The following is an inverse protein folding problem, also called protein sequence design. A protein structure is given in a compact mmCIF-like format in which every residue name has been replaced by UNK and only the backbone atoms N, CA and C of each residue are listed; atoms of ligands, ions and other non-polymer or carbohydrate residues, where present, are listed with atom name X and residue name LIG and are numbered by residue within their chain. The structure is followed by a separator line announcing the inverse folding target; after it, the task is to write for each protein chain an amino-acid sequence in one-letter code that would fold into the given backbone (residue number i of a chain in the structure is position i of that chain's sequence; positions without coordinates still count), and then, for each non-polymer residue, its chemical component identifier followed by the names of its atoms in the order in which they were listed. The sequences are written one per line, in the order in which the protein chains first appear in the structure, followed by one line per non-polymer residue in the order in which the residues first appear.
data_IF_582144089511
#
_entry.id   IF_582144089511
#
_cell.length_a   1.000
_cell.length_b   1.000
_cell.length_c   1.000
_cell.angle_alpha   90.00
_cell.angle_beta   90.00
_cell.angle_gamma   90.00
#
_symmetry.space_group_name_H-M   'P 1'
#
loop_
_entity.id
_entity.type
_entity.pdbx_description
1 polymer ?
#
# COMPACT_ATOMS: atom_id res chain seq x y z
N UNK A 1 -28.48 0.34 15.58
CA UNK A 1 -28.58 1.30 15.73
C UNK A 1 -28.02 1.72 17.22
N UNK A 2 -26.36 1.98 17.30
CA UNK A 2 -25.48 2.11 18.76
C UNK A 2 -24.60 3.63 17.87
N UNK A 3 -25.18 4.64 18.36
CA UNK A 3 -24.62 6.13 18.58
C UNK A 3 -23.75 5.93 20.31
N UNK A 4 -22.48 5.15 20.04
CA UNK A 4 -21.71 5.37 20.72
C UNK A 4 -20.10 5.48 20.88
N UNK A 5 -19.91 6.97 21.37
CA UNK A 5 -18.57 7.07 21.39
C UNK A 5 -17.75 7.71 19.83
N UNK A 6 -18.68 9.05 19.51
CA UNK A 6 -17.60 9.94 18.75
C UNK A 6 -17.00 10.66 19.45
N UNK A 7 -15.92 10.79 19.29
CA UNK A 7 -14.77 11.38 20.32
C UNK A 7 -15.15 13.04 20.38
N UNK A 8 -15.48 13.71 21.44
CA UNK A 8 -15.95 15.39 21.46
C UNK A 8 -14.69 16.28 20.43
N UNK A 9 -15.27 16.81 19.40
CA UNK A 9 -14.11 17.68 18.76
C UNK A 9 -14.10 19.06 19.47
N UNK A 10 -13.18 19.60 19.84
CA UNK A 10 -12.49 20.60 20.59
C UNK A 10 -12.55 21.61 18.91
N UNK A 11 -12.82 22.90 19.87
CA UNK A 11 -13.50 24.08 18.88
C UNK A 11 -11.97 24.35 17.94
N UNK A 12 -10.72 23.56 18.16
CA UNK A 12 -9.93 23.79 17.02
C UNK A 12 -10.36 22.57 15.51
N UNK A 13 -11.11 21.74 15.91
CA UNK A 13 -11.83 20.79 14.28
C UNK A 13 -10.82 20.18 14.73
N UNK A 14 -9.99 19.58 15.88
CA UNK A 14 -8.70 18.21 15.87
C UNK A 14 -9.34 17.75 17.29
N UNK A 15 -9.63 15.90 17.20
CA UNK A 15 -9.86 15.66 18.72
C UNK A 15 -8.58 15.64 19.80
N UNK A 16 -8.64 15.41 20.77
CA UNK A 16 -7.92 15.31 22.21
C UNK A 16 -6.65 14.16 21.87
N UNK A 17 -7.60 13.45 21.29
CA UNK A 17 -6.71 11.86 20.76
C UNK A 17 -5.82 12.15 19.19
N UNK A 18 -5.75 13.54 18.92
CA UNK A 18 -4.89 13.70 17.24
C UNK A 18 -3.46 13.30 17.86
N UNK A 19 -2.78 13.06 17.10
CA UNK A 19 -1.72 12.65 17.37
C UNK A 19 -0.44 13.74 16.98
N UNK A 20 0.12 13.92 17.68
CA UNK A 20 1.16 15.06 18.15
C UNK A 20 2.61 14.75 18.22
N UNK A 21 3.86 14.99 17.44
CA UNK A 21 4.79 14.18 17.71
C UNK A 21 6.01 14.78 19.30
N UNK A 22 5.39 16.25 19.64
CA UNK A 22 5.96 16.75 20.98
C UNK A 22 4.84 16.00 22.40
N UNK A 23 4.01 15.72 22.30
CA UNK A 23 2.96 14.65 23.41
C UNK A 23 2.43 13.23 22.76
N UNK A 24 3.60 12.25 22.41
CA UNK A 24 2.90 11.47 22.15
C UNK A 24 3.23 10.92 23.92
N UNK A 25 1.99 10.05 24.55
CA UNK A 25 1.17 9.78 25.61
C UNK A 25 2.48 8.08 25.80
N UNK A 26 2.37 8.15 27.22
CA UNK A 26 2.78 7.43 27.83
C UNK A 26 1.78 5.87 28.09
N UNK A 27 3.43 5.00 27.58
CA UNK A 27 3.05 3.36 27.23
C UNK A 27 3.25 2.44 27.75
N UNK A 28 2.37 1.90 27.70
CA UNK A 28 3.19 -0.11 29.03
C UNK A 28 4.32 -0.16 27.56
N UNK A 29 5.30 -1.07 28.50
CA UNK A 29 6.10 -1.65 28.20
C UNK A 29 5.97 -2.85 26.49
N UNK A 30 6.56 -2.57 25.53
CA UNK A 30 6.77 -3.03 24.44
C UNK A 30 6.64 -4.71 24.43
N UNK A 31 5.68 -5.48 24.21
CA UNK A 31 6.42 -6.66 24.66
C UNK A 31 6.98 -7.28 23.27
N UNK A 32 7.86 -8.33 23.84
CA UNK A 32 8.75 -8.93 23.35
C UNK A 32 8.00 -9.98 22.38
N UNK A 33 8.14 -9.53 21.00
CA UNK A 33 7.31 -9.89 19.99
C UNK A 33 7.68 -11.33 19.33
N UNK A 34 8.11 -12.16 20.07
CA UNK A 34 8.06 -13.54 19.51
C UNK A 34 7.37 -13.85 18.06
N UNK A 35 6.79 -13.19 17.72
CA UNK A 35 5.87 -13.62 16.66
C UNK A 35 6.53 -12.66 15.35
N UNK A 36 7.61 -12.23 15.41
CA UNK A 36 8.47 -11.35 14.42
C UNK A 36 9.33 -12.31 14.13
N UNK A 37 9.56 -13.80 15.23
CA UNK A 37 10.94 -14.22 15.02
C UNK A 37 10.71 -15.31 13.76
N UNK A 38 11.48 -15.15 13.11
CA UNK A 38 11.82 -15.77 11.72
C UNK A 38 11.50 -14.35 10.46
N UNK A 39 11.44 -13.47 11.29
CA UNK A 39 11.26 -12.60 10.04
C UNK A 39 12.52 -11.99 9.60
N UNK A 40 12.81 -11.44 8.48
CA UNK A 40 14.07 -10.61 8.34
C UNK A 40 13.58 -8.76 8.46
N UNK A 41 13.31 -8.69 9.51
CA UNK A 41 13.35 -7.01 9.89
C UNK A 41 14.73 -6.21 10.17
N UNK A 42 15.07 -5.86 8.86
CA UNK A 42 15.76 -5.52 8.80
C UNK A 42 16.48 -4.05 9.57
N UNK A 43 15.11 -2.67 9.80
CA UNK A 43 15.17 -2.09 11.15
C UNK A 43 13.51 -1.38 11.19
N UNK A 44 13.99 -0.84 12.49
CA UNK A 44 12.56 -0.45 12.95
C UNK A 44 12.86 1.27 12.65
N UNK A 45 12.41 1.79 12.19
CA UNK A 45 12.03 3.37 11.77
C UNK A 45 11.59 4.37 12.98
N UNK A 46 12.29 5.86 13.15
CA UNK A 46 12.25 6.69 14.38
C UNK A 46 10.87 7.29 14.07
N UNK A 47 10.24 7.73 15.75
CA UNK A 47 9.25 8.69 15.35
C UNK A 47 9.61 9.84 15.58
N UNK A 48 8.95 11.19 15.12
CA UNK A 48 8.77 12.38 15.65
C UNK A 48 9.88 13.42 14.99
N UNK A 49 10.87 13.17 13.96
CA UNK A 49 11.83 13.90 13.83
C UNK A 49 11.89 13.97 12.28
N UNK A 50 11.04 15.04 11.90
CA UNK A 50 10.83 14.67 10.37
C UNK A 50 11.86 15.62 9.62
N UNK A 51 12.37 15.02 8.41
CA UNK A 51 12.89 15.98 7.43
C UNK A 51 12.53 16.49 6.73
N UNK A 52 11.17 16.30 6.64
CA UNK A 52 10.21 16.92 5.28
C UNK A 52 10.29 16.70 3.85
N UNK A 53 11.02 16.02 3.81
CA UNK A 53 11.19 15.02 1.90
C UNK A 53 10.00 14.24 1.78
N UNK A 54 9.19 14.21 0.84
CA UNK A 54 7.97 12.83 0.35
C UNK A 54 8.61 12.04 -0.20
N UNK A 55 8.38 10.81 -0.41
CA UNK A 55 8.38 9.80 -0.90
C UNK A 55 8.37 10.10 -2.55
N UNK A 56 9.24 9.16 -3.63
CA UNK A 56 9.03 9.79 -5.17
C UNK A 56 7.69 8.95 -5.62
N UNK A 57 6.62 7.85 -4.71
CA UNK A 57 5.81 7.49 -5.17
C UNK A 57 4.59 8.21 -5.35
N UNK A 58 4.57 9.03 -4.68
CA UNK A 58 3.35 10.17 -4.45
C UNK A 58 3.84 11.61 -5.41
N UNK A 59 4.63 11.38 -5.72
CA UNK A 59 4.88 12.48 -6.70
C UNK A 59 5.22 12.37 -8.58
N UNK A 60 4.95 13.37 -9.03
CA UNK A 60 5.14 13.43 -10.56
C UNK A 60 4.80 12.09 -11.50
N UNK A 61 3.71 11.37 -10.87
CA UNK A 61 2.64 10.43 -11.55
C UNK A 61 1.53 11.04 -11.87
N UNK A 62 1.19 10.72 -13.30
CA UNK A 62 0.17 11.46 -14.37
C UNK A 62 -1.18 10.78 -13.83
N UNK A 63 -1.18 9.78 -13.17
CA UNK A 63 -2.10 8.59 -12.73
C UNK A 63 -3.00 9.53 -11.57
N UNK A 64 -2.77 10.68 -10.80
CA UNK A 64 -3.62 11.32 -10.10
C UNK A 64 -4.09 12.29 -10.53
N UNK A 65 -3.33 12.63 -11.70
CA UNK A 65 -3.90 14.28 -12.27
C UNK A 65 -5.03 13.85 -13.30
N UNK A 66 -5.03 12.28 -14.03
CA UNK A 66 -6.00 11.81 -15.11
C UNK A 66 -7.10 11.49 -14.25
N UNK A 67 -7.17 10.87 -12.62
CA UNK A 67 -8.32 10.98 -12.04
C UNK A 67 -8.42 12.39 -11.18
N UNK A 68 -7.64 13.03 -11.11
CA UNK A 68 -8.09 14.73 -11.34
C UNK A 68 -9.44 15.03 -11.66
N UNK A 69 -9.16 15.22 -13.30
CA UNK A 69 -9.62 15.31 -14.46
C UNK A 69 -10.94 14.77 -14.77
N UNK A 70 -10.61 13.66 -14.53
CA UNK A 70 -11.88 12.67 -14.65
C UNK A 70 -13.22 12.55 -13.77
N UNK A 71 -12.59 13.11 -12.61
CA UNK A 71 -13.80 13.14 -12.01
C UNK A 71 -14.45 14.67 -11.75
N UNK A 72 -13.82 15.65 -11.65
CA UNK A 72 -14.14 16.80 -11.63
C UNK A 72 -14.32 17.74 -10.48
N UNK A 73 -15.38 18.27 -10.16
CA UNK A 73 -16.12 19.08 -9.08
C UNK A 73 -15.76 17.81 -7.67
N UNK A 74 -16.48 16.51 -8.14
CA UNK A 74 -17.11 15.58 -7.15
C UNK A 74 -15.67 15.01 -6.73
N UNK A 75 -14.39 15.45 -6.72
CA UNK A 75 -12.79 15.17 -6.36
C UNK A 75 -13.33 14.63 -4.88
N UNK A 76 -13.55 15.49 -4.19
CA UNK A 76 -13.59 15.40 -2.47
C UNK A 76 -14.34 14.33 -2.10
N UNK A 77 -15.97 14.11 -3.03
CA UNK A 77 -16.42 13.09 -2.15
C UNK A 77 -15.85 11.84 -2.48
N UNK A 78 -15.09 11.78 -3.89
CA UNK A 78 -14.57 10.10 -4.24
C UNK A 78 -12.95 9.78 -3.70
N UNK A 79 -12.49 10.54 -3.25
CA UNK A 79 -11.07 10.06 -2.95
C UNK A 79 -10.99 9.86 -2.02
N UNK A 80 -10.18 8.96 -1.75
CA UNK A 80 -9.66 8.23 -0.41
C UNK A 80 -8.85 8.53 0.56
N UNK A 81 -7.95 9.21 -0.28
CA UNK A 81 -6.90 10.35 0.57
C UNK A 81 -7.25 11.83 0.49
N UNK A 82 -7.46 12.30 1.75
CA UNK A 82 -8.33 13.73 1.94
C UNK A 82 -7.18 14.18 2.95
N UNK A 83 -7.97 15.75 3.38
CA UNK A 83 -7.33 16.23 4.51
C UNK A 83 -7.68 15.27 6.22
N UNK A 84 -8.40 14.69 6.34
CA UNK A 84 -9.25 14.14 7.46
C UNK A 84 -8.81 12.52 7.42
N UNK A 85 -8.62 11.99 6.46
CA UNK A 85 -8.24 10.32 5.67
C UNK A 85 -7.48 9.87 5.01
N UNK A 86 -6.49 9.14 5.35
CA UNK A 86 -5.25 8.88 4.18
C UNK A 86 -6.02 6.47 4.34
N UNK A 87 -6.93 6.53 3.50
CA UNK A 87 -7.36 5.47 3.47
C UNK A 87 -7.07 4.74 1.50
N UNK A 88 -6.53 3.32 1.92
CA UNK A 88 -6.88 2.65 0.69
C UNK A 88 -8.24 2.11 0.93
N UNK A 89 -9.17 1.97 2.31
CA UNK A 89 -10.33 1.51 2.38
C UNK A 89 -11.43 2.48 2.11
N UNK A 90 -12.74 1.33 1.77
CA UNK A 90 -13.57 2.14 0.96
C UNK A 90 -14.65 1.75 2.25
N UNK A 91 -15.32 1.99 2.89
CA UNK A 91 -15.93 2.24 3.52
C UNK A 91 -17.91 2.38 2.04
N UNK A 92 -17.65 1.11 1.97
CA UNK A 92 -19.24 0.72 1.37
C UNK A 92 -19.87 -0.02 2.67
N UNK A 93 -20.93 0.51 3.33
CA UNK A 93 -21.77 -0.35 3.93
C UNK A 93 -22.61 -0.66 2.74
N UNK A 94 -22.01 -2.14 1.78
CA UNK A 94 -23.01 -2.75 0.88
C UNK A 94 -23.07 -3.95 1.28
N UNK A 95 -24.29 -4.85 0.92
CA UNK A 95 -23.57 -6.26 1.00
C UNK A 95 -23.09 -7.19 0.25
N UNK A 96 -22.57 -7.93 1.02
CA UNK A 96 -21.47 -8.73 0.52
C UNK A 96 -22.18 -9.27 -0.85
N UNK A 97 -23.63 -10.11 -1.14
CA UNK A 97 -24.23 -10.30 -2.29
C UNK A 97 -24.23 -8.76 -3.28
N UNK A 98 -23.96 -8.06 -2.84
CA UNK A 98 -23.97 -6.94 -4.09
C UNK A 98 -22.59 -6.48 -4.27
N UNK A 99 -21.42 -6.67 -3.64
CA UNK A 99 -19.86 -6.94 -3.94
C UNK A 99 -20.03 -8.28 -5.31
N UNK A 100 -20.63 -9.31 -4.71
CA UNK A 100 -20.31 -10.19 -5.83
C UNK A 100 -21.19 -10.12 -6.62
N UNK A 101 -22.51 -9.72 -6.75
CA UNK A 101 -23.29 -9.17 -8.44
C UNK A 101 -22.57 -8.12 -9.18
N UNK A 102 -21.81 -6.97 -8.21
CA UNK A 102 -20.93 -6.33 -9.37
C UNK A 102 -19.37 -6.70 -9.62
N UNK A 103 -19.22 -8.10 -9.03
CA UNK A 103 -18.34 -8.24 -9.67
C UNK A 103 -18.27 -9.13 -10.68
N UNK A 104 -19.59 -10.01 -10.61
CA UNK A 104 -20.06 -10.56 -11.35
C UNK A 104 -20.26 -10.22 -12.46
N UNK A 105 -21.16 -9.11 -12.65
CA UNK A 105 -21.77 -7.61 -13.65
C UNK A 105 -20.69 -7.05 -14.49
N UNK A 106 -19.20 -6.82 -13.67
CA UNK A 106 -17.87 -6.51 -14.36
C UNK A 106 -17.43 -7.52 -15.17
N UNK A 107 -16.58 -9.30 -14.30
CA UNK A 107 -16.53 -10.08 -15.27
C UNK A 107 -17.44 -10.18 -16.76
N UNK A 108 -18.79 -10.52 -16.76
CA UNK A 108 -19.68 -10.46 -17.74
C UNK A 108 -19.70 -9.32 -18.85
N UNK A 109 -19.87 -8.04 -17.92
CA UNK A 109 -19.34 -6.66 -19.21
C UNK A 109 -18.35 -6.61 -19.44
N UNK A 110 -17.02 -6.77 -19.29
CA UNK A 110 -15.72 -6.58 -19.38
C UNK A 110 -15.21 -8.21 -20.32
N UNK A 111 -15.76 -9.29 -19.76
CA UNK A 111 -15.29 -10.46 -20.37
C UNK A 111 -16.26 -10.77 -22.02
N UNK A 112 -17.13 -10.53 -21.76
CA UNK A 112 -17.97 -10.92 -22.89
C UNK A 112 -18.27 -10.52 -23.95
N UNK A 113 -17.35 -8.84 -23.59
CA UNK A 113 -18.35 -7.59 -24.65
C UNK A 113 -17.44 -7.76 -25.68
N UNK A 114 -17.83 -7.43 -26.95
CA UNK A 114 -17.41 -6.99 -28.43
C UNK A 114 -16.09 -6.47 -28.15
N UNK A 115 -16.17 -5.18 -27.68
CA UNK A 115 -15.11 -3.97 -27.16
C UNK A 115 -14.76 -4.30 -26.02
N UNK A 116 -12.99 -4.52 -26.60
CA UNK A 116 -11.76 -4.40 -25.97
C UNK A 116 -12.41 -5.49 -24.54
N UNK A 117 -12.79 -6.64 -25.34
CA UNK A 117 -13.11 -8.35 -24.37
C UNK A 117 -13.15 -9.23 -24.91
N UNK A 118 -13.44 -10.75 -24.91
CA UNK A 118 -13.27 -11.48 -25.42
C UNK A 118 -14.71 -12.54 -25.90
N UNK A 119 -15.24 -11.07 -26.52
CA UNK A 119 -16.45 -11.72 -26.96
C UNK A 119 -16.53 -11.87 -28.16
N UNK A 120 -15.46 -11.19 -29.15
CA UNK A 120 -14.80 -11.90 -30.60
C UNK A 120 -14.46 -13.30 -30.84
N UNK A 121 -13.72 -13.83 -29.55
CA UNK A 121 -13.58 -15.07 -29.31
C UNK A 121 -14.56 -15.75 -29.12
N UNK A 122 -15.31 -15.82 -28.37
CA UNK A 122 -16.57 -16.39 -27.83
C UNK A 122 -17.19 -16.89 -29.10
N UNK A 123 -17.47 -15.83 -29.48
CA UNK A 123 -18.60 -15.80 -31.14
C UNK A 123 -17.76 -16.60 -31.95
N UNK A 124 -16.69 -15.98 -32.50
CA UNK A 124 -15.60 -16.87 -33.92
C UNK A 124 -15.70 -18.41 -33.13
N UNK A 125 -15.86 -19.25 -32.03
CA UNK A 125 -15.29 -20.44 -31.44
C UNK A 125 -16.99 -21.06 -31.89
N UNK A 126 -17.91 -20.21 -31.43
CA UNK A 126 -19.23 -20.47 -31.38
C UNK A 126 -19.94 -20.99 -32.85
N UNK A 127 -19.43 -19.94 -33.75
CA UNK A 127 -19.82 -20.18 -35.68
C UNK A 127 -19.23 -20.92 -35.67
N UNK A 128 -17.72 -21.52 -35.89
CA UNK A 128 -17.13 -22.72 -36.26
C UNK A 128 -17.92 -24.02 -35.88
N UNK A 129 -18.09 -23.89 -34.34
CA UNK A 129 -18.76 -25.38 -33.64
C UNK A 129 -20.23 -25.55 -34.45
N UNK A 130 -20.85 -24.20 -34.71
CA UNK A 130 -22.56 -23.97 -35.33
C UNK A 130 -21.65 -24.44 -36.95
N UNK A 131 -21.25 -24.55 -37.79
CA UNK A 131 -21.24 -24.60 -39.18
C UNK A 131 -20.60 -26.07 -38.65
N UNK A 132 -20.13 -27.17 -37.70
CA UNK A 132 -20.08 -28.18 -37.84
C UNK A 132 -21.62 -28.53 -37.49
N UNK A 133 -22.26 -28.39 -36.69
CA UNK A 133 -23.45 -28.68 -35.85
C UNK A 133 -24.29 -28.98 -37.05
N UNK A 134 -24.36 -27.74 -37.68
CA UNK A 134 -25.39 -27.86 -38.75
C UNK A 134 -25.59 -29.14 -39.94
N UNK A 135 -24.88 -29.82 -39.84
CA UNK A 135 -24.57 -31.58 -40.53
C UNK A 135 -25.63 -32.45 -39.31
N UNK A 136 -25.07 -32.19 -38.47
CA UNK A 136 -26.03 -33.10 -36.90
C UNK A 136 -27.26 -32.69 -36.57
N UNK A 137 -27.71 -31.85 -37.25
CA UNK A 137 -29.42 -30.51 -36.49
C UNK A 137 -30.29 -31.36 -37.41
N UNK A 138 -31.64 -31.56 -36.29
CA UNK A 138 -32.25 -32.12 -37.42
C UNK A 138 -33.24 -30.90 -37.93
N UNK A 139 -33.02 -29.62 -36.95
CA UNK A 139 -33.83 -28.44 -37.96
C UNK A 139 -32.60 -27.53 -38.00
N UNK A 140 -32.97 -26.01 -38.44
CA UNK A 140 -31.70 -25.17 -38.72
C UNK A 140 -32.10 -24.69 -37.83
N UNK A 141 -32.89 -24.24 -36.94
CA UNK A 141 -33.06 -23.80 -36.32
C UNK A 141 -32.68 -23.88 -34.81
N UNK A 142 -32.49 -25.42 -34.27
CA UNK A 142 -31.87 -26.13 -33.64
C UNK A 142 -30.32 -25.25 -33.82
N UNK A 143 -29.76 -25.98 -34.79
CA UNK A 143 -28.40 -25.95 -35.43
C UNK A 143 -27.78 -24.24 -35.00
N UNK A 144 -28.87 -23.24 -35.31
CA UNK A 144 -28.24 -21.68 -35.35
C UNK A 144 -28.61 -20.98 -33.73
N UNK A 145 -29.13 -21.97 -33.07
CA UNK A 145 -29.56 -21.19 -31.51
C UNK A 145 -28.15 -21.19 -30.67
N UNK A 146 -27.48 -22.12 -30.57
CA UNK A 146 -26.39 -21.53 -29.94
C UNK A 146 -25.28 -20.28 -30.27
N UNK A 147 -25.46 -19.96 -31.65
CA UNK A 147 -24.92 -19.03 -31.96
C UNK A 147 -26.02 -17.47 -31.94
N UNK A 148 -27.10 -17.55 -31.91
CA UNK A 148 -28.01 -16.73 -31.38
C UNK A 148 -27.83 -15.97 -29.79
N UNK A 149 -27.37 -17.29 -29.41
CA UNK A 149 -27.53 -17.08 -27.79
C UNK A 149 -26.24 -16.45 -27.14
N UNK A 150 -24.85 -16.77 -27.97
CA UNK A 150 -23.84 -16.22 -28.29
C UNK A 150 -23.75 -15.02 -28.67
N UNK A 151 -24.18 -14.35 -29.64
CA UNK A 151 -24.14 -13.50 -29.89
C UNK A 151 -25.42 -12.25 -29.59
N UNK A 152 -26.23 -12.73 -28.72
CA UNK A 152 -27.22 -11.54 -27.82
C UNK A 152 -26.27 -11.94 -26.42
N UNK A 153 -26.06 -12.84 -26.12
CA UNK A 153 -25.19 -12.45 -24.64
C UNK A 153 -23.98 -11.40 -24.96
N UNK A 154 -22.94 -11.84 -25.69
CA UNK A 154 -22.05 -10.39 -26.21
C UNK A 154 -22.37 -9.11 -26.46
N UNK A 155 -23.32 -9.15 -27.21
CA UNK A 155 -24.06 -8.02 -27.41
C UNK A 155 -24.58 -7.29 -26.28
N UNK A 156 -25.36 -7.91 -25.48
CA UNK A 156 -26.12 -7.35 -24.23
C UNK A 156 -25.05 -6.98 -23.31
N UNK A 157 -24.18 -8.07 -23.63
CA UNK A 157 -22.58 -7.10 -22.29
C UNK A 157 -21.95 -5.91 -22.99
N UNK A 158 -21.96 -5.88 -24.80
CA UNK A 158 -21.26 -4.90 -24.68
C UNK A 158 -21.80 -3.93 -24.40
N UNK A 159 -23.56 -3.67 -24.71
CA UNK A 159 -24.50 -2.56 -24.66
C UNK A 159 -24.31 -2.11 -23.07
N UNK A 160 -24.26 -2.76 -22.10
CA UNK A 160 -24.27 -2.56 -20.79
C UNK A 160 -22.90 -2.37 -20.58
N UNK A 161 -21.73 -2.58 -20.92
CA UNK A 161 -20.41 -2.13 -20.84
C UNK A 161 -20.44 -0.54 -21.89
N UNK A 162 -21.26 0.08 -22.32
CA UNK A 162 -21.41 1.09 -23.39
C UNK A 162 -22.27 1.71 -22.38
N UNK A 163 -23.08 1.19 -21.70
CA UNK A 163 -23.80 2.14 -20.60
C UNK A 163 -22.93 2.55 -19.60
N UNK A 164 -22.48 1.69 -18.90
CA UNK A 164 -21.47 1.80 -17.78
C UNK A 164 -20.18 2.73 -18.02
N UNK A 165 -19.64 2.48 -19.26
CA UNK A 165 -18.86 3.74 -19.07
C UNK A 165 -19.32 4.71 -19.48
N UNK A 166 -20.93 5.57 -20.35
CA UNK A 166 -21.13 6.35 -20.15
C UNK A 166 -22.12 6.91 -19.46
N UNK A 167 -22.81 6.35 -18.77
CA UNK A 167 -23.30 6.64 -17.84
C UNK A 167 -22.65 6.73 -16.09
N UNK A 168 -21.35 6.71 -16.17
CA UNK A 168 -20.81 6.69 -14.84
C UNK A 168 -21.25 6.23 -13.42
N UNK A 169 -21.77 5.03 -13.35
CA UNK A 169 -21.25 4.98 -11.44
C UNK A 169 -19.91 5.29 -11.39
N UNK A 170 -19.72 6.57 -11.15
CA UNK A 170 -18.90 7.13 -10.98
C UNK A 170 -18.11 6.32 -9.52
N UNK A 171 -17.63 5.30 -9.66
CA UNK A 171 -16.94 4.69 -8.95
C UNK A 171 -15.76 3.87 -9.12
N UNK A 172 -15.02 4.56 -8.99
CA UNK A 172 -13.37 3.92 -8.72
C UNK A 172 -12.83 3.42 -7.66
N UNK A 173 -14.35 3.31 -6.94
CA UNK A 173 -14.18 2.89 -6.02
C UNK A 173 -13.27 0.77 -6.61
N UNK A 174 -12.25 0.96 -7.15
CA UNK A 174 -11.95 0.03 -7.31
C UNK A 174 -12.17 -1.41 -6.71
N UNK A 175 -12.03 -2.75 -6.81
CA UNK A 175 -11.86 -3.83 -6.30
C UNK A 175 -11.14 -3.64 -5.55
N UNK A 176 -9.98 -2.93 -4.77
CA UNK A 176 -9.30 -2.92 -3.43
C UNK A 176 -10.48 -3.56 -2.04
N UNK A 177 -11.62 -3.46 -2.21
CA UNK A 177 -12.55 -4.65 -0.77
C UNK A 177 -11.86 -5.64 -0.76
N UNK A 178 -10.64 -6.24 -1.42
CA UNK A 178 -10.47 -7.68 -0.75
C UNK A 178 -8.87 -7.54 -0.39
N UNK A 179 -8.73 -6.48 0.34
CA UNK A 179 -7.20 -6.26 1.01
C UNK A 179 -7.17 -5.67 2.14
N UNK A 180 -6.82 -5.80 2.97
CA UNK A 180 -6.48 -5.35 4.38
C UNK A 180 -6.81 -3.62 4.41
N UNK A 181 -8.13 -3.53 4.83
CA UNK A 181 -8.92 -2.53 5.24
C UNK A 181 -8.66 -1.20 6.07
N UNK A 182 -7.40 -0.75 5.84
CA UNK A 182 -7.11 0.37 7.05
C UNK A 182 -7.39 1.88 6.28
N UNK A 183 -7.79 2.76 7.57
CA UNK A 183 -7.67 4.07 6.96
C UNK A 183 -6.79 4.69 8.47
N UNK A 184 -6.34 5.74 7.82
CA UNK A 184 -5.48 6.62 8.75
C UNK A 184 -5.93 8.27 9.32
N UNK A 185 -6.84 8.48 9.96
CA UNK A 185 -7.73 9.56 10.32
C UNK A 185 -7.16 10.82 11.11
N UNK A 186 -6.48 11.41 10.52
CA UNK A 186 -5.62 12.76 10.95
C UNK A 186 -6.09 13.42 12.20
N UNK A 187 -7.38 13.44 12.04
CA UNK A 187 -8.03 14.79 12.97
C UNK A 187 -8.33 13.78 13.80
N UNK A 188 -8.95 12.88 14.38
CA UNK A 188 -8.41 11.99 15.24
C UNK A 188 -7.24 10.90 15.92
N UNK A 189 -6.48 10.80 15.15
CA UNK A 189 -5.54 10.49 15.51
C UNK A 189 -5.23 8.67 15.66
N UNK A 190 -6.04 8.34 14.98
CA UNK A 190 -6.83 6.81 15.12
C UNK A 190 -6.82 6.17 13.67
N UNK A 191 -6.40 5.08 13.75
CA UNK A 191 -6.40 4.24 12.63
C UNK A 191 -7.01 3.11 12.39
N UNK A 192 -8.28 3.04 12.04
CA UNK A 192 -9.81 2.44 11.35
C UNK A 192 -9.20 1.40 10.70
N UNK A 193 -9.15 0.08 11.21
CA UNK A 193 -8.60 -1.27 10.99
C UNK A 193 -10.33 -2.25 11.19
N UNK A 194 -10.08 -3.28 10.06
CA UNK A 194 -11.46 -4.58 9.96
C UNK A 194 -11.16 -5.14 11.51
N UNK A 195 -10.33 -4.84 12.47
CA UNK A 195 -10.30 -5.69 13.31
C UNK A 195 -10.60 -4.84 14.85
N UNK A 196 -10.51 -3.36 14.45
CA UNK A 196 -10.92 -2.31 15.58
C UNK A 196 -9.76 -1.07 15.36
N UNK A 197 -10.74 -0.06 16.17
CA UNK A 197 -9.89 1.11 15.93
C UNK A 197 -8.73 1.31 16.86
N UNK A 198 -7.85 1.85 16.63
CA UNK A 198 -6.36 1.95 17.35
C UNK A 198 -5.79 2.95 17.13
N UNK A 199 -4.78 3.81 18.35
CA UNK A 199 -4.27 4.51 17.96
C UNK A 199 -3.16 5.18 17.59
N UNK A 200 -2.77 5.86 16.44
CA UNK A 200 -1.53 6.06 15.34
C UNK A 200 -0.15 5.64 16.01
N UNK A 201 0.20 6.09 18.09
CA UNK A 201 1.49 6.07 17.98
C UNK A 201 1.85 4.32 18.68
N UNK A 202 0.28 3.69 18.44
CA UNK A 202 0.93 2.11 19.02
C UNK A 202 1.26 1.50 17.66
N UNK A 203 1.43 1.84 16.77
CA UNK A 203 2.05 1.29 15.03
C UNK A 203 3.63 1.63 14.98
N UNK A 204 4.27 0.30 15.41
CA UNK A 204 5.51 0.53 14.47
C UNK A 204 6.02 0.49 13.25
N UNK A 205 6.60 0.99 12.67
CA UNK A 205 7.40 1.21 10.90
C UNK A 205 8.46 0.24 11.22
N UNK A 206 8.31 -0.91 10.60
CA UNK A 206 9.56 -1.42 10.16
C UNK A 206 9.77 -1.51 8.72
N UNK A 207 11.38 -1.95 8.22
CA UNK A 207 11.94 -2.00 6.93
C UNK A 207 11.97 -3.78 7.17
N UNK A 208 10.76 -4.53 6.00
CA UNK A 208 11.13 -5.78 6.05
C UNK A 208 11.71 -6.27 4.81
N UNK A 209 13.07 -7.09 4.51
CA UNK A 209 13.03 -7.82 3.43
C UNK A 209 12.41 -9.20 3.03
N UNK A 210 11.69 -8.88 1.65
CA UNK A 210 11.57 -10.62 1.03
C UNK A 210 12.38 -10.58 -0.03
N UNK A 211 12.55 -11.82 0.03
CA UNK A 211 13.53 -12.76 -1.37
C UNK A 211 12.16 -13.33 -2.12
N UNK A 212 12.69 -12.72 -3.61
CA UNK A 212 11.76 -13.24 -4.60
C UNK A 212 11.91 -14.02 -4.91
N UNK A 213 11.13 -15.44 -6.15
CA UNK A 213 11.51 -16.86 -6.44
C UNK A 213 13.05 -16.82 -7.15
N UNK A 214 13.30 -15.55 -7.83
CA UNK A 214 14.65 -15.48 -8.53
C UNK A 214 15.99 -14.60 -7.66
N UNK A 215 15.74 -15.01 -6.35
CA UNK A 215 16.75 -14.07 -5.26
C UNK A 215 16.64 -12.65 -5.55
N UNK A 216 15.54 -12.08 -6.17
CA UNK A 216 15.67 -10.53 -6.13
C UNK A 216 15.35 -9.84 -4.39
N UNK A 217 16.03 -9.36 -4.00
CA UNK A 217 15.81 -8.53 -2.80
C UNK A 217 14.32 -7.22 -2.59
N UNK A 218 13.01 -7.75 -1.72
CA UNK A 218 12.19 -6.37 -2.20
C UNK A 218 12.25 -5.93 -0.66
N UNK A 219 12.10 -4.56 -0.18
CA UNK A 219 12.21 -4.17 0.86
C UNK A 219 10.66 -3.66 0.86
N UNK A 220 9.44 -3.70 2.05
CA UNK A 220 8.58 -3.44 2.22
C UNK A 220 8.54 -2.72 3.17
N UNK A 221 7.88 -1.79 3.60
CA UNK A 221 7.38 -0.72 4.60
C UNK A 221 6.34 -1.23 5.33
N UNK A 222 6.70 -1.94 6.23
CA UNK A 222 5.21 -2.63 6.90
C UNK A 222 5.01 -1.58 8.33
N UNK A 223 4.27 -1.51 9.05
CA UNK A 223 3.41 -1.23 10.40
C UNK A 223 3.00 -1.93 10.62
N UNK A 224 3.44 -2.20 11.67
CA UNK A 224 2.82 -3.02 12.93
C UNK A 224 2.84 -3.07 13.99
N UNK A 225 1.31 -3.35 14.50
CA UNK A 225 0.79 -2.76 16.04
C UNK A 225 1.81 -3.45 17.12
N UNK A 226 1.92 -2.71 17.74
CA UNK A 226 3.04 -3.09 18.76
C UNK A 226 2.22 -4.02 20.18
N UNK A 227 0.63 -3.69 20.21
CA UNK A 227 0.18 -4.99 21.24
C UNK A 227 -0.99 -5.92 20.21
N UNK A 228 -0.10 -7.00 20.47
CA UNK A 228 -1.07 -8.43 19.47
C UNK A 228 -2.24 -8.51 20.51
N UNK A 229 -1.76 -8.42 21.80
CA UNK A 229 -2.53 -8.67 22.62
C UNK A 229 -4.47 -8.05 22.77
N UNK A 230 -4.43 -6.36 22.11
CA UNK A 230 -5.11 -5.68 21.94
C UNK A 230 -5.99 -5.68 20.35
N UNK A 231 -5.09 -6.29 19.13
CA UNK A 231 -5.01 -6.44 18.18
C UNK A 231 -5.18 -7.81 17.93
N UNK A 232 -5.98 -8.88 18.36
CA UNK A 232 -5.76 -10.38 18.26
C UNK A 232 -6.50 -11.18 16.92
N UNK A 233 -5.76 -12.02 16.18
CA UNK A 233 -5.88 -12.26 15.03
C UNK A 233 -6.47 -13.81 14.97
N UNK A 234 -7.89 -13.47 14.86
CA UNK A 234 -8.63 -15.21 14.92
C UNK A 234 -8.09 -16.24 14.76
N UNK A 235 -7.25 -16.11 13.94
CA UNK A 235 -6.62 -17.59 13.13
C UNK A 235 -5.11 -17.77 13.50
N UNK A 236 -4.25 -16.31 12.87
CA UNK A 236 -2.68 -16.80 13.28
C UNK A 236 -2.15 -16.12 14.32
N UNK A 237 -2.94 -15.62 15.19
CA UNK A 237 -2.51 -14.78 16.73
C UNK A 237 -1.50 -13.60 16.23
N UNK A 238 -0.80 -13.45 14.94
CA UNK A 238 -0.03 -12.60 14.02
C UNK A 238 -0.58 -11.22 14.48
N UNK A 239 0.62 -9.78 15.03
CA UNK A 239 -0.33 -8.67 15.76
C UNK A 239 -0.94 -7.86 14.31
N UNK A 240 -1.81 -7.15 14.42
CA UNK A 240 -2.32 -6.36 12.99
C UNK A 240 -1.26 -5.75 12.08
N UNK A 241 -0.86 -5.96 10.84
CA UNK A 241 -0.13 -5.08 10.52
C UNK A 241 -0.61 -4.79 8.68
N UNK A 242 0.16 -3.60 8.45
CA UNK A 242 -0.10 -3.00 6.92
C UNK A 242 1.15 -3.04 6.23
N UNK A 243 1.22 -3.02 4.85
CA UNK A 243 2.18 -3.40 4.33
C UNK A 243 1.87 -1.92 2.73
N UNK A 244 3.29 -1.31 3.24
CA UNK A 244 3.20 -0.32 2.23
C UNK A 244 4.36 -0.44 0.82
N UNK A 245 3.37 -0.43 -0.41
CA UNK A 245 4.17 -0.96 -1.44
C UNK A 245 4.89 0.41 -1.66
N UNK A 246 6.15 0.90 -1.70
CA UNK A 246 7.36 1.86 -2.10
C UNK A 246 7.92 1.38 -3.20
N UNK A 247 8.45 2.60 -3.88
CA UNK A 247 9.17 2.17 -4.95
C UNK A 247 10.16 2.33 -4.82
N UNK A 248 11.60 1.86 -5.48
CA UNK A 248 12.89 2.51 -5.28
C UNK A 248 13.80 1.84 -4.15
N UNK A 249 14.79 3.41 -3.41
CA UNK A 249 15.32 2.57 -2.56
C UNK A 249 15.05 2.43 -1.01
N UNK A 250 15.98 1.93 -0.07
CA UNK A 250 15.09 1.85 1.16
C UNK A 250 15.12 3.34 1.73
N UNK A 251 15.52 4.12 1.20
CA UNK A 251 15.33 5.91 1.76
C UNK A 251 14.01 6.38 1.26
N UNK A 252 13.53 5.59 0.44
CA UNK A 252 12.20 6.36 0.28
C UNK A 252 11.28 5.89 1.23
N UNK A 253 11.61 4.39 1.65
CA UNK A 253 10.76 4.03 2.76
C UNK A 253 10.77 4.50 4.06
N UNK A 254 12.09 5.33 3.84
CA UNK A 254 12.12 6.10 5.37
C UNK A 254 11.24 7.34 4.80
N UNK A 255 11.30 8.05 3.52
CA UNK A 255 10.43 9.37 3.78
C UNK A 255 8.83 9.35 2.95
N UNK A 256 8.63 7.92 3.10
CA UNK A 256 6.80 7.18 3.16
C UNK A 256 6.91 7.28 4.64
N UNK A 257 7.55 6.62 5.54
CA UNK A 257 7.09 6.96 6.30
C UNK A 257 7.15 8.59 7.55
N UNK A 258 8.48 8.99 6.79
CA UNK A 258 8.02 10.10 7.51
C UNK A 258 6.84 11.14 7.12
N UNK A 259 6.40 10.99 5.61
CA UNK A 259 5.23 11.67 5.08
C UNK A 259 4.28 11.20 5.89
N UNK A 260 3.74 9.80 5.96
CA UNK A 260 2.95 9.38 6.86
C UNK A 260 2.45 10.09 8.67
N UNK A 261 3.34 9.69 9.09
CA UNK A 261 3.86 10.49 10.47
C UNK A 261 3.41 11.93 10.30
N UNK A 262 4.04 12.96 9.34
CA UNK A 262 3.82 14.47 9.24
C UNK A 262 2.01 14.27 9.01
N UNK A 263 1.49 13.29 7.89
CA UNK A 263 0.00 13.33 8.10
C UNK A 263 -0.57 13.07 8.34
N UNK A 264 -0.42 12.44 9.85
CA UNK A 264 -0.96 12.28 11.23
C UNK A 264 -0.64 13.26 11.92
N UNK A 265 0.11 13.55 12.47
CA UNK A 265 0.78 15.03 13.42
C UNK A 265 -0.07 16.03 13.01
N UNK A 266 -1.06 16.64 13.63
CA UNK A 266 -1.75 17.78 13.76
C UNK A 266 -0.86 19.07 13.89
N UNK A 267 0.35 19.11 14.85
CA UNK A 267 1.33 20.16 14.37
C UNK A 267 2.03 20.30 13.01
N UNK A 268 2.03 19.42 12.48
CA UNK A 268 2.75 19.78 11.25
C UNK A 268 1.67 19.87 9.85
N UNK A 269 1.53 20.83 8.70
CA UNK A 269 1.07 20.57 7.69
C UNK A 269 0.97 19.51 7.33
N UNK A 270 -0.58 19.52 5.97
CA UNK A 270 -0.31 18.60 5.45
C UNK A 270 1.07 18.44 4.69
N UNK A 271 1.50 17.08 3.82
CA UNK A 271 2.47 16.98 3.12
C UNK A 271 2.01 17.67 1.97
N UNK A 272 3.02 18.30 1.48
CA UNK A 272 2.85 18.92 -0.09
C UNK A 272 3.12 18.09 -1.36
N UNK A 273 2.04 17.02 -1.45
CA UNK A 273 1.82 16.22 -2.39
C UNK A 273 0.88 16.51 -3.10
N UNK A 274 0.45 16.07 -4.45
CA UNK A 274 -0.59 16.57 -5.62
C UNK A 274 -1.87 15.70 -4.91
N UNK A 275 -2.12 14.42 -4.65
CA UNK A 275 -3.38 14.09 -3.56
C UNK A 275 -4.00 15.21 -2.78
N UNK A 276 -3.14 15.58 -1.62
CA UNK A 276 -3.35 16.62 -0.79
C UNK A 276 -3.32 17.88 -0.99
N UNK A 277 -3.12 18.53 -2.75
CA UNK A 277 -2.63 19.78 -2.43
C UNK A 277 -4.75 20.46 -2.85
N UNK A 278 -5.65 19.76 -3.39
CA UNK A 278 -6.99 20.21 -3.21
C UNK A 278 -7.70 20.24 -1.58
N UNK A 279 -7.12 19.69 -0.86
CA UNK A 279 -7.90 19.54 0.56
C UNK A 279 -7.01 20.45 1.55
N UNK A 280 -6.22 21.09 1.08
CA UNK A 280 -5.16 21.82 1.96
C UNK A 280 -5.66 23.10 2.51
N UNK A 281 -6.32 23.55 2.30
CA UNK A 281 -7.66 24.78 2.77
C UNK A 281 -8.49 24.23 3.38
N UNK A 282 -8.69 23.28 4.14
CA UNK A 282 -9.63 22.15 4.74
C UNK A 282 -9.21 21.91 5.95
N UNK A 283 -7.52 21.48 5.99
CA UNK A 283 -7.17 21.66 7.35
C UNK A 283 -7.00 22.85 8.17
N UNK A 284 -7.16 22.88 9.38
CA UNK A 284 -7.11 23.94 9.90
C UNK A 284 -5.31 24.61 10.62
N UNK A 285 -4.45 23.31 10.35
CA UNK A 285 -2.96 23.58 10.51
C UNK A 285 -2.57 24.28 9.05
N UNK A 286 -2.76 23.38 7.83
CA UNK A 286 -2.24 23.82 6.85
C UNK A 286 -2.74 24.92 6.22
N UNK A 287 -4.20 25.43 6.69
CA UNK A 287 -4.41 26.52 6.09
C UNK A 287 -3.91 27.94 7.18
N UNK A 288 -4.02 27.87 8.02
CA UNK A 288 -2.59 28.39 8.79
C UNK A 288 -1.41 29.09 8.43
N UNK A 289 -0.99 27.41 8.36
CA UNK A 289 0.64 28.08 7.44
C UNK A 289 0.71 27.81 5.65
N UNK A 290 -0.17 27.81 5.05
CA UNK A 290 -0.52 28.56 4.12
C UNK A 290 -0.62 29.99 4.10
N UNK A 291 -1.74 30.46 4.73
CA UNK A 291 -1.52 32.00 5.01
C UNK A 291 -1.01 32.54 5.55
N UNK A 292 0.24 32.23 6.28
CA UNK A 292 1.00 32.66 6.55
C UNK A 292 2.36 32.90 5.52
N UNK A 293 2.31 32.28 4.14
CA UNK A 293 3.08 32.40 3.11
C UNK A 293 4.17 31.16 3.09
N UNK A 294 3.85 30.34 4.19
CA UNK A 294 4.86 29.44 4.52
C UNK A 294 5.88 28.18 3.56
N UNK A 295 4.55 28.02 2.62
CA UNK A 295 4.26 26.86 1.49
C UNK A 295 5.46 26.92 0.65
N UNK A 296 5.71 28.52 0.49
CA UNK A 296 7.07 28.49 -0.61
C UNK A 296 6.53 28.46 -1.73
N UNK A 297 4.82 27.90 -2.62
CA UNK A 297 4.22 27.34 -3.60
C UNK A 297 3.00 28.16 -3.82
N UNK A 298 2.70 28.47 -5.04
CA UNK A 298 1.12 28.66 -5.23
C UNK A 298 -0.13 27.27 -4.59
N UNK A 299 -0.90 28.27 -4.81
CA UNK A 299 -1.72 27.02 -4.12
C UNK A 299 -2.31 25.94 -4.94
N UNK A 300 -2.36 26.20 -6.11
CA UNK A 300 -2.41 25.01 -7.35
C UNK A 300 -0.91 24.98 -7.80
N UNK A 301 -0.02 24.69 -7.13
CA UNK A 301 1.35 24.18 -8.08
C UNK A 301 1.13 23.13 -8.63
N UNK A 302 0.49 21.86 -7.84
CA UNK A 302 0.37 20.74 -8.71
C UNK A 302 0.04 20.26 -9.95
N UNK A 303 -1.34 20.85 -9.31
CA UNK A 303 -2.46 21.09 -10.77
C UNK A 303 -1.73 21.92 -11.90
N UNK A 304 -1.17 23.47 -11.60
CA UNK A 304 -0.66 23.60 -12.72
C UNK A 304 0.74 22.89 -13.29
N UNK A 305 1.07 22.31 -12.27
CA UNK A 305 2.66 21.35 -13.36
C UNK A 305 1.76 20.28 -13.95
N UNK A 306 1.25 19.83 -13.64
CA UNK A 306 0.69 18.32 -14.65
C UNK A 306 -0.20 19.34 -15.37
N UNK A 307 -0.65 20.34 -15.52
CA UNK A 307 -1.35 21.04 -16.58
C UNK A 307 -0.36 21.22 -17.92
N UNK A 308 1.28 21.72 -17.24
CA UNK A 308 1.87 22.15 -18.57
C UNK A 308 2.96 21.75 -18.47
N UNK A 309 3.19 20.50 -17.97
CA UNK A 309 4.14 20.11 -17.93
C UNK A 309 4.38 18.50 -19.05
N UNK A 310 5.13 18.23 -20.05
CA UNK A 310 5.08 16.98 -21.01
C UNK A 310 5.17 15.59 -20.31
N UNK A 311 4.66 14.03 -20.54
CA UNK A 311 5.51 13.31 -19.68
C UNK A 311 6.74 12.97 -19.29
N UNK A 312 7.78 13.53 -20.19
CA UNK A 312 9.03 13.55 -20.38
C UNK A 312 9.57 14.39 -18.83
N UNK A 313 9.58 15.79 -18.97
CA UNK A 313 9.61 16.74 -18.15
C UNK A 313 9.34 16.18 -16.88
N UNK A 314 8.13 15.59 -16.65
CA UNK A 314 7.49 15.12 -15.01
C UNK A 314 8.46 13.58 -14.95
N UNK A 315 8.89 12.99 -15.65
CA UNK A 315 9.88 12.14 -15.56
C UNK A 315 11.23 12.73 -15.50
N UNK A 316 11.92 13.35 -15.71
CA UNK A 316 12.73 14.28 -15.32
C UNK A 316 12.95 14.43 -13.99
N UNK A 317 11.71 14.88 -13.43
CA UNK A 317 12.08 15.82 -12.20
C UNK A 317 11.65 14.56 -11.54
N UNK A 318 10.82 13.64 -11.56
CA UNK A 318 10.84 12.59 -10.71
C UNK A 318 12.11 11.72 -10.54
N UNK A 319 13.02 11.62 -11.69
CA UNK A 319 14.63 11.26 -11.27
C UNK A 319 15.17 12.44 -10.25
N UNK A 320 14.99 13.65 -10.84
CA UNK A 320 15.77 14.68 -10.16
C UNK A 320 15.27 14.61 -8.12
N UNK A 321 14.29 14.58 -8.05
CA UNK A 321 13.22 14.10 -6.71
C UNK A 321 13.56 12.85 -6.19
N UNK A 322 13.93 11.96 -6.68
CA UNK A 322 14.54 10.59 -6.69
C UNK A 322 15.89 10.83 -6.03
N UNK A 323 17.04 11.14 -6.52
CA UNK A 323 18.20 11.86 -6.15
C UNK A 323 17.98 12.30 -5.33
N UNK A 324 17.65 13.55 -4.89
CA UNK A 324 17.26 14.53 -3.41
C UNK A 324 16.78 13.35 -2.67
N UNK A 325 15.77 12.56 -2.72
CA UNK A 325 15.34 11.54 -1.56
C UNK A 325 16.61 10.39 -1.14
N UNK A 326 17.44 9.85 -2.21
CA UNK A 326 18.00 8.73 -1.76
C UNK A 326 19.63 9.76 -1.35
N UNK A 327 20.00 10.59 -1.73
CA UNK A 327 21.19 11.40 -1.16
C UNK A 327 20.62 12.06 0.18
N UNK A 328 19.69 11.98 0.49
CA UNK A 328 19.37 12.74 2.05
C UNK A 328 19.64 11.70 3.62
N UNK A 329 20.33 11.97 4.27
CA UNK A 329 20.75 11.39 4.84
C UNK A 329 19.52 11.00 6.49
N UNK A 330 19.20 9.70 5.82
CA UNK A 330 17.92 9.60 6.60
C UNK A 330 18.30 8.54 8.33
N UNK A 331 19.33 8.22 8.66
CA UNK A 331 20.02 7.46 9.27
C UNK A 331 20.24 8.04 11.04
N UNK A 332 20.35 7.43 12.20
CA UNK A 332 20.99 8.38 13.07
C UNK A 332 19.84 9.09 14.11
N UNK A 333 18.18 9.30 13.49
CA UNK A 333 17.74 10.60 13.96
C UNK A 333 17.56 9.81 15.24
N UNK A 334 16.85 10.83 16.73
CA UNK A 334 16.24 10.29 17.87
C UNK A 334 15.08 10.15 17.74
N UNK A 335 14.30 8.91 18.72
CA UNK A 335 12.94 8.28 18.20
C UNK A 335 12.61 8.84 19.21
N UNK A 336 11.87 9.80 19.18
CA UNK A 336 11.00 10.60 20.06
C UNK A 336 9.71 8.85 21.25
N UNK A 337 9.66 8.37 20.36
CA UNK A 337 8.93 7.02 21.13
C UNK A 337 9.66 6.28 22.25
N UNK A 338 10.89 6.62 22.45
CA UNK A 338 12.01 5.81 22.93
C UNK A 338 11.53 6.60 24.79
N UNK A 339 11.47 7.92 24.33
CA UNK A 339 10.66 8.92 25.58
C UNK A 339 9.00 8.21 26.78
N UNK A 340 8.50 7.86 25.59
CA UNK A 340 6.88 7.28 26.07
C UNK A 340 7.18 5.84 26.25
N UNK A 341 7.99 4.92 25.62
CA UNK A 341 8.04 3.53 26.17
C UNK A 341 9.11 2.82 26.56
N UNK A 342 9.25 2.58 28.07
CA UNK A 342 10.15 2.31 28.85
C UNK A 342 11.04 1.14 28.05
N UNK A 343 10.56 -0.02 27.53
CA UNK A 343 11.67 -0.97 27.14
C UNK A 343 11.53 -0.55 25.73
N UNK A 344 11.69 0.47 24.93
CA UNK A 344 11.36 0.77 23.75
C UNK A 344 12.45 0.35 22.75
N UNK A 345 13.93 0.63 23.15
CA UNK A 345 15.20 0.52 22.79
C UNK A 345 15.55 -1.09 22.65
N UNK A 346 15.06 -1.35 24.13
CA UNK A 346 16.02 -3.11 23.86
C UNK A 346 15.12 -3.92 22.80
N UNK A 347 13.80 -3.49 22.68
CA UNK A 347 13.20 -4.29 21.07
C UNK A 347 13.70 -3.94 19.88
N UNK A 348 14.43 -2.49 19.68
CA UNK A 348 15.39 -2.10 18.02
C UNK A 348 15.98 -3.17 18.26
N UNK A 349 16.22 -3.69 16.37
CA UNK A 349 17.85 -3.95 15.77
C UNK A 349 18.03 -2.26 15.32
N UNK A 350 19.89 -2.17 15.58
CA UNK A 350 19.70 -0.69 15.67
C UNK A 350 19.62 -0.65 14.05
N UNK A 351 19.66 0.37 14.00
CA UNK A 351 19.85 1.50 12.49
C UNK A 351 21.05 0.84 12.31
N UNK A 352 21.40 1.11 11.04
CA UNK A 352 22.85 1.12 10.33
C UNK A 352 22.61 2.76 10.18
N UNK A 353 24.32 2.76 10.04
CA UNK A 353 24.95 4.15 10.00
C UNK A 353 24.58 5.03 8.73
N UNK A 354 24.56 3.70 7.43
CA UNK A 354 24.38 4.35 6.20
C UNK A 354 22.71 3.35 5.83
N UNK A 355 21.64 3.79 5.85
CA UNK A 355 20.41 3.53 5.04
C UNK A 355 20.90 2.80 3.50
N UNK A 356 21.91 3.42 3.16
CA UNK A 356 22.54 2.38 1.49
C UNK A 356 23.18 1.14 1.92
N UNK A 357 23.59 0.90 2.96
CA UNK A 357 24.34 -0.30 3.84
C UNK A 357 23.71 -1.06 3.40
N UNK A 358 22.28 -1.18 3.99
CA UNK A 358 21.59 -2.48 3.78
C UNK A 358 21.53 -3.52 2.66
N UNK A 359 21.69 -2.46 1.45
CA UNK A 359 22.17 -3.12 -0.28
C UNK A 359 23.16 -4.00 -0.30
N UNK A 360 24.17 -4.02 0.25
CA UNK A 360 25.65 -4.96 0.74
C UNK A 360 26.07 -5.93 1.39
N UNK A 361 25.16 -6.68 1.32
CA UNK A 361 25.24 -8.52 1.90
C UNK A 361 26.73 -8.32 1.27
N UNK A 362 27.99 -9.41 2.06
CA UNK A 362 28.80 -9.50 1.86
C UNK A 362 29.66 -10.15 0.44
N UNK A 363 28.44 -11.35 -0.09
CA UNK A 363 28.52 -11.81 -1.37
C UNK A 363 28.83 -11.37 -2.82
N UNK A 364 29.48 -10.13 -2.92
CA UNK A 364 29.99 -9.71 -3.80
C UNK A 364 31.53 -9.11 -3.78
N UNK A 365 31.95 -8.60 -2.44
CA UNK A 365 33.64 -8.51 -2.31
C UNK A 365 34.17 -9.53 -1.64
N UNK A 366 34.09 -10.78 -2.05
CA UNK A 366 34.85 -12.00 -1.31
C UNK A 366 35.64 -12.80 -2.72
N UNK A 367 36.68 -12.82 -2.81
CA UNK A 367 37.13 -13.99 -3.71
C UNK A 367 36.59 -15.23 -3.27
N UNK A 368 36.68 -16.03 -4.65
CA UNK A 368 36.26 -17.16 -4.81
C UNK A 368 37.20 -17.73 -3.87
N UNK A 369 37.28 -18.55 -2.32
CA UNK A 369 38.31 -19.29 -1.50
C UNK A 369 37.65 -20.64 -2.58
N UNK A 370 39.12 -20.70 -3.50
CA UNK A 370 39.36 -22.04 -4.11
C UNK A 370 38.95 -23.02 -3.33
N UNK A 371 37.46 -23.58 -3.78
CA UNK A 371 37.32 -24.87 -3.05
C UNK A 371 38.09 -25.69 -3.21
N UNK A 372 38.63 -26.20 -2.38
CA UNK A 372 39.64 -27.37 -2.47
C UNK A 372 39.57 -28.59 -2.92
N UNK A 373 40.05 -28.62 -4.44
CA UNK A 373 40.27 -29.79 -5.15
C UNK A 373 39.67 -31.16 -4.67
N UNK A 374 38.71 -31.47 -4.68
CA UNK A 374 38.33 -33.01 -4.02
C UNK A 374 39.35 -33.24 -4.44
N UNK A 375 39.90 -34.18 -3.49
CA UNK A 375 41.11 -35.44 -3.32
C UNK A 375 40.76 -36.46 -3.61
N UNK A 376 40.76 -37.11 -4.45
CA UNK A 376 40.37 -38.66 -5.38
C UNK A 376 40.37 -39.46 -4.30
N UNK A 377 39.65 -39.77 -3.94
CA UNK A 377 39.48 -40.91 -2.76
C UNK A 377 40.64 -42.47 -3.58
N UNK A 378 41.11 -42.34 -2.98
CA UNK A 378 41.65 -43.84 -3.34
C UNK A 378 43.05 -43.24 -1.76
N UNK A 379 43.17 -44.18 -1.07
CA UNK A 379 44.34 -44.31 0.02
C UNK A 379 43.77 -43.34 1.48
N UNK A 380 43.04 -43.72 2.09
CA UNK A 380 43.32 -43.76 3.60
C UNK A 380 42.61 -45.15 4.22
N UNK A 381 43.40 -46.07 4.51
CA UNK A 381 42.82 -47.04 5.43
C UNK A 381 43.50 -46.21 6.75
N UNK A 382 42.61 -46.46 8.09
CA UNK A 382 42.34 -47.15 9.29
C UNK A 382 41.32 -47.03 10.25
N UNK A 383 41.19 -48.78 10.15
CA UNK A 383 40.50 -49.22 11.60
C UNK A 383 39.98 -48.40 12.75
N UNK A 384 38.60 -48.95 12.69
CA UNK A 384 37.49 -48.84 14.17
C UNK A 384 37.68 -49.67 14.86
N UNK A 385 38.10 -49.70 16.45
CA UNK A 385 38.49 -50.65 17.25
C UNK A 385 36.98 -51.02 17.39
N UNK A 386 36.11 -52.06 17.31
CA UNK A 386 35.20 -52.72 18.63
C UNK A 386 34.89 -52.40 19.77
N UNK A 387 33.99 -52.29 20.53
CA UNK A 387 33.42 -52.15 21.24
C UNK A 387 32.25 -52.60 21.81
N UNK A 388 32.34 -53.74 22.69
CA UNK A 388 30.81 -54.87 22.48
C UNK A 388 29.78 -54.50 23.69
N UNK A 389 28.15 -54.63 23.39
CA UNK A 389 27.32 -54.65 24.56
C UNK A 389 27.77 -55.35 26.04
N UNK A 390 26.74 -55.49 26.54
CA UNK A 390 25.53 -56.21 26.47
C UNK A 390 24.58 -55.23 28.01
N UNK A 391 23.06 -55.70 27.14
CA UNK A 391 21.77 -55.97 27.82
C UNK A 391 21.03 -55.05 28.38
#
# INVERSE_FOLDING_TARGET
MSLQDEPLMPADGYAETAYRADAIPEQSYAPQNDMLRGRVLEARLPWGNYLGINPTTYQYSDLWFKEYKYIGDDYNDYTMINESRWSKRVDENVNDFYRITRFLFILFTHGFSFIRGGGWFIFSVISVCTLLFIFAADTLLQAFTPLLIATTVCGIATIFRQLWEKYELKFYKSNRNWSNDYAFCRRTGMVKTFRGIFPFYEFDAYIEMTVGTQGSQFHSLKLVHRYPHRSPDSFSKRPLEFSFTVDGSIAQRYAAWDMLQRYMDVSQPLPDVPELEPFRHLDPTTKAFDEAGKRGRPATYWRDLYANSSEEELKALREAHRAEVDSTIWGGRPDLMELSVPNYRETRKGEPEDVNDFGRFPWKEGKFVDRPEATSSLDSTDQQPNDEHPR
#
